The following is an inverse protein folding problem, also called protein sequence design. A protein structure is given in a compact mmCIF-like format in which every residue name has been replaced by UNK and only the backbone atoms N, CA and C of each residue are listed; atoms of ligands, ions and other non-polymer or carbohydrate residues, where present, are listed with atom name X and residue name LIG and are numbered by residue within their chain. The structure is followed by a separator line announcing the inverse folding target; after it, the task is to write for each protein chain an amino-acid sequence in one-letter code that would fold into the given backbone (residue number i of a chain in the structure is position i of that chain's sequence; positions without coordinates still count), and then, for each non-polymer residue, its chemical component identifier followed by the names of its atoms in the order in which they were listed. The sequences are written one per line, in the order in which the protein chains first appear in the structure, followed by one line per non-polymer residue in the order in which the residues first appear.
data_IF_604112594223
#
_entry.id   IF_604112594223
#
_cell.length_a   1.000
_cell.length_b   1.000
_cell.length_c   1.000
_cell.angle_alpha   90.00
_cell.angle_beta   90.00
_cell.angle_gamma   90.00
#
_symmetry.space_group_name_H-M   'P 1'
#
loop_
_entity.id
_entity.type
_entity.pdbx_description
1 polymer ?
#
# COMPACT_ATOMS: atom_id res chain seq x y z
N UNK A 1 -0.69 7.38 -40.34
CA UNK A 1 -0.65 8.45 -39.90
C UNK A 1 -0.45 8.04 -38.02
N UNK A 2 0.08 7.53 -37.77
CA UNK A 2 0.45 7.04 -36.27
C UNK A 2 1.77 7.45 -34.63
N UNK A 3 2.77 8.25 -35.69
CA UNK A 3 3.88 8.58 -35.33
C UNK A 3 4.00 9.75 -34.28
N UNK A 4 2.93 10.06 -33.69
CA UNK A 4 2.38 10.80 -32.81
C UNK A 4 2.53 10.83 -31.01
N UNK A 5 2.14 9.68 -31.21
CA UNK A 5 0.58 9.38 -29.98
C UNK A 5 2.01 8.93 -28.96
N UNK A 6 2.88 7.93 -29.04
CA UNK A 6 3.54 7.04 -28.15
C UNK A 6 5.14 7.78 -28.15
N UNK A 7 6.19 7.77 -29.42
CA UNK A 7 7.41 8.03 -29.23
C UNK A 7 7.86 9.78 -28.42
N UNK A 8 6.58 10.21 -28.40
CA UNK A 8 6.63 12.04 -28.38
C UNK A 8 6.56 11.74 -26.41
N UNK A 9 5.98 10.59 -25.95
CA UNK A 9 5.83 10.83 -24.38
C UNK A 9 6.52 9.62 -23.96
N UNK A 10 7.59 8.93 -24.74
CA UNK A 10 8.98 8.39 -24.34
C UNK A 10 10.04 9.44 -24.03
N UNK A 11 9.88 10.07 -24.82
CA UNK A 11 11.07 10.86 -25.26
C UNK A 11 10.78 12.24 -23.87
N UNK A 12 9.60 12.49 -23.87
CA UNK A 12 9.52 13.13 -22.33
C UNK A 12 9.73 12.66 -21.14
N UNK A 13 9.01 11.16 -20.94
CA UNK A 13 9.60 10.59 -19.93
C UNK A 13 11.06 9.91 -19.42
N UNK A 14 11.59 10.30 -21.03
CA UNK A 14 13.51 10.20 -20.86
C UNK A 14 13.70 11.60 -20.38
N UNK A 15 13.38 12.82 -20.55
CA UNK A 15 13.78 14.01 -20.01
C UNK A 15 13.76 14.00 -18.86
N UNK A 16 12.87 13.38 -18.38
CA UNK A 16 12.07 13.50 -16.97
C UNK A 16 13.53 12.56 -16.43
N UNK A 17 13.09 11.32 -16.53
CA UNK A 17 14.13 10.41 -16.31
C UNK A 17 16.03 10.83 -15.90
N UNK A 18 16.19 11.87 -17.09
CA UNK A 18 17.50 12.29 -16.69
C UNK A 18 17.84 13.30 -15.95
N UNK A 19 16.92 14.19 -15.53
CA UNK A 19 16.33 14.99 -14.67
C UNK A 19 16.47 14.86 -13.37
N UNK A 20 15.35 13.83 -13.46
CA UNK A 20 15.15 13.56 -11.94
C UNK A 20 15.98 11.80 -11.45
N UNK A 21 16.55 11.25 -12.38
CA UNK A 21 17.07 9.94 -12.00
C UNK A 21 16.19 8.65 -12.36
N UNK A 22 16.18 8.05 -13.14
CA UNK A 22 15.64 6.47 -12.75
C UNK A 22 15.30 5.60 -11.30
N UNK A 23 15.74 6.32 -10.21
CA UNK A 23 15.93 5.73 -8.86
C UNK A 23 14.69 6.58 -8.32
N UNK A 24 14.79 7.70 -9.19
CA UNK A 24 13.51 8.70 -8.15
C UNK A 24 12.28 8.88 -8.52
N UNK A 25 12.25 8.43 -9.86
CA UNK A 25 10.86 8.16 -10.24
C UNK A 25 9.90 7.01 -9.28
N UNK A 26 10.33 6.00 -9.28
CA UNK A 26 9.27 4.93 -8.38
C UNK A 26 9.53 5.16 -6.94
N UNK A 27 10.69 5.64 -6.48
CA UNK A 27 10.11 6.46 -5.31
C UNK A 27 9.06 7.55 -4.76
N UNK A 28 8.85 8.38 -5.71
CA UNK A 28 7.93 9.54 -6.02
C UNK A 28 6.16 8.81 -6.27
N UNK A 29 6.87 7.94 -7.08
CA UNK A 29 5.46 6.70 -7.47
C UNK A 29 4.69 6.00 -6.10
N UNK A 30 5.82 5.55 -5.34
CA UNK A 30 5.43 4.79 -4.35
C UNK A 30 4.79 5.67 -2.84
N UNK A 31 4.96 6.69 -2.84
CA UNK A 31 4.65 7.58 -1.95
C UNK A 31 3.35 8.08 -2.17
N UNK A 32 3.42 8.65 -3.58
CA UNK A 32 2.18 9.20 -3.81
C UNK A 32 0.98 8.13 -4.25
N UNK A 33 1.69 7.09 -4.48
CA UNK A 33 0.61 5.55 -4.38
C UNK A 33 0.09 5.27 -3.24
N UNK A 34 0.74 5.55 -2.58
CA UNK A 34 0.86 4.86 -0.70
C UNK A 34 -0.56 6.18 -0.22
N UNK A 35 -0.26 7.14 -0.64
CA UNK A 35 -1.14 8.48 -0.13
C UNK A 35 -2.56 8.01 -1.45
N UNK A 36 -2.93 7.81 -2.49
CA UNK A 36 -3.68 7.82 -3.10
C UNK A 36 -4.56 6.80 -2.80
N UNK A 37 -3.94 5.32 -1.92
CA UNK A 37 -4.64 4.44 -1.39
C UNK A 37 -5.39 4.79 -0.33
N UNK A 38 -4.37 5.42 -0.16
CA UNK A 38 -5.98 5.33 1.54
C UNK A 38 -6.83 6.55 1.37
N UNK A 39 -6.50 8.18 0.72
CA UNK A 39 -7.49 8.39 -0.12
C UNK A 39 -8.42 7.56 -0.80
N UNK A 40 -8.18 6.82 -1.57
CA UNK A 40 -9.32 6.12 -2.46
C UNK A 40 -10.14 4.88 -1.71
N UNK A 41 -9.49 4.94 -0.30
CA UNK A 41 -9.88 3.51 0.81
C UNK A 41 -11.14 4.52 1.08
N UNK A 42 -10.42 5.92 1.83
CA UNK A 42 -11.80 6.53 2.80
C UNK A 42 -12.78 6.85 1.72
N UNK A 43 -12.77 7.47 0.33
CA UNK A 43 -13.27 7.94 -0.81
C UNK A 43 -14.70 7.14 -0.72
N UNK A 44 -13.97 5.59 -1.27
CA UNK A 44 -15.01 4.76 -0.98
C UNK A 44 -15.73 4.45 -0.24
N UNK A 45 -14.89 4.35 1.54
CA UNK A 45 -15.63 4.06 2.33
C UNK A 45 -17.00 5.20 2.85
N UNK A 46 -16.76 6.31 1.86
CA UNK A 46 -17.88 7.20 2.25
C UNK A 46 -18.64 7.07 1.50
N UNK A 47 -18.37 6.45 -0.03
CA UNK A 47 -19.11 6.44 -0.72
C UNK A 47 -20.28 4.88 -0.84
N UNK A 48 -19.77 4.05 -0.14
CA UNK A 48 -20.51 2.95 0.21
C UNK A 48 -21.34 3.26 1.70
N UNK A 49 -20.75 4.05 2.43
CA UNK A 49 -21.81 3.81 3.64
C UNK A 49 -22.90 4.75 3.00
N UNK A 50 -22.95 5.26 2.09
CA UNK A 50 -24.43 6.13 1.33
C UNK A 50 -25.59 4.82 0.71
N UNK A 51 -24.39 3.28 0.47
CA UNK A 51 -25.07 2.27 -0.42
C UNK A 51 -25.39 1.14 0.43
N UNK A 52 -24.56 1.14 1.61
CA UNK A 52 -24.39 -0.19 2.48
C UNK A 52 -25.26 -0.22 3.82
N UNK A 53 -26.17 0.65 3.58
CA UNK A 53 -27.31 0.04 5.23
C UNK A 53 -27.95 -1.23 4.76
N UNK A 54 -27.46 -2.15 3.98
CA UNK A 54 -28.23 -3.26 3.32
C UNK A 54 -27.12 -4.53 3.70
N UNK A 55 -25.79 -4.78 3.62
CA UNK A 55 -24.70 -5.53 2.98
C UNK A 55 -23.82 -5.79 4.36
N UNK A 56 -24.10 -5.69 5.40
CA UNK A 56 -23.08 -6.20 6.65
C UNK A 56 -23.42 -6.77 7.13
N UNK A 57 -24.69 -8.13 6.81
CA UNK A 57 -24.86 -9.35 7.92
C UNK A 57 -24.23 -10.57 7.67
N UNK A 58 -23.22 -10.67 6.84
CA UNK A 58 -22.54 -11.95 6.06
C UNK A 58 -21.17 -11.85 6.41
N UNK A 59 -20.32 -11.17 7.37
CA UNK A 59 -19.07 -12.29 7.60
C UNK A 59 -18.41 -12.06 8.84
N UNK A 60 -19.33 -13.23 9.49
CA UNK A 60 -19.06 -12.81 10.68
C UNK A 60 -19.18 -14.75 11.64
N UNK A 61 -18.41 -15.52 10.71
CA UNK A 61 -18.18 -16.67 11.04
C UNK A 61 -16.73 -17.60 9.83
N UNK A 62 -15.62 -17.63 10.47
CA UNK A 62 -14.31 -18.28 10.38
C UNK A 62 -13.08 -17.34 10.90
N UNK A 63 -13.32 -18.64 12.18
CA UNK A 63 -11.88 -18.89 12.32
C UNK A 63 -11.16 -18.41 13.71
N UNK A 64 -11.24 -19.42 14.67
CA UNK A 64 -10.73 -18.41 16.34
C UNK A 64 -9.51 -18.58 16.01
N UNK A 65 -8.87 -17.55 17.30
CA UNK A 65 -7.27 -17.18 17.03
C UNK A 65 -6.75 -18.85 17.97
N UNK A 66 -5.80 -19.64 17.19
CA UNK A 66 -4.69 -19.92 17.46
C UNK A 66 -3.86 -19.86 19.17
N UNK A 67 -4.14 -20.08 19.41
CA UNK A 67 -2.89 -20.41 21.06
C UNK A 67 -1.52 -20.80 20.26
N UNK A 68 -0.34 -20.90 21.35
CA UNK A 68 0.70 -21.51 21.81
C UNK A 68 2.16 -20.81 20.44
N UNK A 69 2.70 -19.83 20.90
CA UNK A 69 3.96 -20.23 21.71
C UNK A 69 4.24 -19.35 22.61
N UNK A 70 4.64 -19.60 23.80
CA UNK A 70 5.34 -18.55 24.75
C UNK A 70 6.77 -19.46 24.86
N UNK A 71 7.74 -18.57 23.95
CA UNK A 71 9.28 -19.50 24.13
C UNK A 71 10.09 -17.60 23.09
N UNK A 72 10.36 -17.10 24.39
CA UNK A 72 11.58 -16.13 24.26
C UNK A 72 11.69 -14.98 25.54
N UNK A 73 11.49 -15.84 26.82
CA UNK A 73 11.67 -15.65 28.05
C UNK A 73 12.78 -16.80 28.52
N UNK A 74 14.12 -16.67 27.89
CA UNK A 74 14.93 -17.08 28.69
C UNK A 74 16.73 -17.04 28.00
N UNK A 75 17.02 -15.35 27.85
CA UNK A 75 18.10 -14.52 27.97
C UNK A 75 18.81 -14.76 28.78
N UNK A 76 20.00 -15.32 29.84
CA UNK A 76 20.72 -15.01 30.77
C UNK A 76 20.54 -14.08 31.59
N UNK A 77 20.31 -14.94 33.05
CA UNK A 77 21.49 -15.01 33.63
C UNK A 77 22.61 -13.69 34.04
N UNK A 78 22.00 -13.12 35.30
CA UNK A 78 22.89 -12.97 36.44
C UNK A 78 22.69 -11.63 37.59
N UNK A 79 22.01 -12.39 38.76
CA UNK A 79 22.02 -11.68 39.64
C UNK A 79 23.21 -12.49 40.89
N UNK A 80 24.66 -11.40 40.59
CA UNK A 80 25.58 -11.68 41.73
C UNK A 80 26.58 -10.52 41.36
N UNK A 81 26.28 -9.77 42.13
CA UNK A 81 27.49 -8.81 42.75
C UNK A 81 26.49 -7.02 43.47
#
# INVERSE_FOLDING_TARGET
MGAFGWPHLLIILAVILLLFGAAKLPALAKSLGQSARVFKGEMKAMKEDDSSAKSKAENVSSDAPKADTPASSSSTADPSS
#
